data_IF_806884183922
#
_entry.id   IF_806884183922
#
_cell.length_a   1.000
_cell.length_b   1.000
_cell.length_c   1.000
_cell.angle_alpha   90.00
_cell.angle_beta   90.00
_cell.angle_gamma   90.00
#
_symmetry.space_group_name_H-M   'P 1'
#
loop_
_entity.id
_entity.type
_entity.pdbx_description
1 polymer ?
#
# COMPACT_ATOMS: atom_id res chain seq x y z
N UNK A 1 13.18 -4.23 13.18
CA UNK A 1 13.27 -4.76 12.43
C UNK A 1 14.03 -3.85 11.77
N UNK A 2 13.96 -2.01 12.30
CA UNK A 2 14.90 -1.13 11.48
C UNK A 2 16.43 -1.13 11.85
N UNK A 3 16.64 -1.80 12.91
CA UNK A 3 18.46 -1.62 13.93
C UNK A 3 18.91 -3.17 12.86
N UNK A 4 18.14 -4.38 12.86
CA UNK A 4 18.64 -5.18 12.28
C UNK A 4 19.05 -5.24 10.20
N UNK A 5 18.24 -4.32 10.00
CA UNK A 5 18.46 -3.83 8.66
C UNK A 5 19.51 -2.42 8.82
N UNK A 6 19.29 -1.75 9.52
CA UNK A 6 20.53 -0.74 9.84
C UNK A 6 22.25 -1.43 10.13
N UNK A 7 22.38 -2.77 10.72
CA UNK A 7 23.57 -3.59 11.18
C UNK A 7 23.94 -4.54 9.93
N UNK A 8 23.04 -4.44 8.89
CA UNK A 8 23.50 -5.17 7.46
C UNK A 8 24.64 -4.65 7.11
N UNK A 9 25.87 -5.20 6.70
CA UNK A 9 26.71 -4.83 5.64
C UNK A 9 26.84 -5.54 4.52
N UNK A 10 27.48 -5.06 3.41
CA UNK A 10 27.67 -5.43 1.94
C UNK A 10 28.09 -7.10 1.64
N UNK A 11 26.59 -7.49 1.32
CA UNK A 11 27.09 -8.88 1.48
C UNK A 11 25.85 -9.83 2.05
N UNK A 12 25.01 -9.32 3.13
CA UNK A 12 24.67 -10.02 4.03
C UNK A 12 23.14 -10.55 3.57
N UNK A 13 22.59 -11.71 4.40
CA UNK A 13 21.27 -11.55 4.26
C UNK A 13 20.30 -11.70 5.13
N UNK A 14 19.27 -10.75 5.52
CA UNK A 14 18.50 -10.54 6.75
C UNK A 14 17.33 -11.25 6.88
N UNK A 15 17.09 -12.27 7.25
CA UNK A 15 16.05 -13.04 7.66
C UNK A 15 15.20 -13.07 8.38
N UNK A 16 13.40 -12.84 8.07
CA UNK A 16 12.91 -12.34 8.72
C UNK A 16 12.42 -13.63 9.92
N UNK A 17 12.04 -14.44 9.25
CA UNK A 17 11.36 -16.01 9.25
C UNK A 17 10.05 -15.80 9.37
N UNK A 18 9.37 -17.17 9.45
CA UNK A 18 8.06 -17.56 8.77
C UNK A 18 6.58 -16.93 9.97
N UNK A 19 5.78 -17.30 9.59
CA UNK A 19 4.18 -17.04 9.94
C UNK A 19 3.89 -15.74 9.21
N UNK A 20 2.98 -15.05 10.27
CA UNK A 20 2.02 -13.94 9.80
C UNK A 20 2.41 -13.43 10.78
N UNK A 21 3.06 -12.20 10.33
CA UNK A 21 3.79 -10.60 10.54
C UNK A 21 2.89 -9.68 10.82
N UNK A 22 2.15 -8.58 11.74
CA UNK A 22 1.47 -7.60 11.68
C UNK A 22 2.30 -6.22 11.93
N UNK A 23 2.39 -5.64 11.09
CA UNK A 23 3.18 -3.90 11.08
C UNK A 23 2.20 -2.80 11.36
N UNK A 24 2.28 -2.35 12.57
CA UNK A 24 1.64 -1.16 12.99
C UNK A 24 2.14 0.31 12.39
N UNK A 25 1.94 1.38 11.86
CA UNK A 25 2.38 2.79 12.16
C UNK A 25 3.24 3.39 12.63
N UNK A 26 3.63 2.28 14.07
CA UNK A 26 4.67 2.83 15.45
C UNK A 26 5.75 2.47 15.07
N UNK A 27 6.77 4.07 15.58
CA UNK A 27 8.08 3.44 15.41
C UNK A 27 8.98 3.23 14.37
N UNK A 28 8.32 3.60 12.84
CA UNK A 28 8.90 3.40 11.71
C UNK A 28 10.08 4.67 11.38
N UNK A 29 10.49 4.38 10.57
CA UNK A 29 11.45 5.32 9.72
C UNK A 29 10.22 6.14 8.81
N UNK A 30 10.64 7.20 9.00
CA UNK A 30 10.10 8.35 8.33
C UNK A 30 10.74 9.24 7.76
N UNK A 31 10.56 9.40 6.09
CA UNK A 31 11.38 10.39 5.24
C UNK A 31 10.70 10.85 4.38
N UNK A 32 10.72 12.34 4.23
CA UNK A 32 9.72 12.98 2.88
C UNK A 32 10.17 12.28 1.59
N UNK A 33 9.17 11.73 0.36
CA UNK A 33 9.84 11.12 -0.40
C UNK A 33 8.56 11.64 -1.65
N UNK A 34 9.08 11.67 -2.77
CA UNK A 34 8.18 11.75 -4.15
C UNK A 34 8.54 10.68 -4.77
N UNK A 35 7.01 9.88 -4.85
CA UNK A 35 7.49 8.46 -5.07
C UNK A 35 6.33 8.75 -6.77
N UNK A 36 7.01 8.71 -7.79
CA UNK A 36 6.32 8.62 -8.85
C UNK A 36 5.09 9.35 -9.46
N UNK A 37 3.76 9.14 -9.26
CA UNK A 37 2.80 10.31 -9.49
C UNK A 37 2.11 10.49 -8.38
N UNK A 38 2.46 10.34 -6.98
CA UNK A 38 1.92 10.47 -5.72
C UNK A 38 2.87 12.00 -5.57
N UNK A 39 1.66 12.30 -4.25
CA UNK A 39 2.29 13.91 -3.69
C UNK A 39 3.93 13.64 -2.98
N UNK A 40 4.61 14.92 -2.98
CA UNK A 40 5.75 15.02 -1.73
C UNK A 40 5.00 14.93 -0.30
N UNK A 41 5.60 13.66 0.09
CA UNK A 41 4.86 13.87 1.32
C UNK A 41 5.95 13.03 2.42
N UNK A 42 5.90 13.05 3.83
CA UNK A 42 6.01 11.93 4.69
C UNK A 42 5.54 11.04 4.77
N UNK A 43 6.40 9.99 4.24
CA UNK A 43 6.41 8.42 4.72
C UNK A 43 6.89 7.63 5.59
N UNK A 44 6.02 6.91 6.23
CA UNK A 44 6.29 5.90 7.21
C UNK A 44 7.36 4.53 6.29
N UNK A 45 8.19 4.18 7.02
CA UNK A 45 8.66 3.10 5.90
C UNK A 45 9.18 2.31 6.61
N UNK A 46 8.88 0.33 7.03
CA UNK A 46 9.18 -0.91 7.49
C UNK A 46 11.12 -1.01 6.96
N UNK A 47 11.52 -1.04 6.05
CA UNK A 47 12.20 -1.41 5.24
C UNK A 47 12.85 -0.33 4.35
N UNK A 48 13.66 0.67 5.18
CA UNK A 48 14.45 1.97 4.46
C UNK A 48 15.71 0.93 3.99
N UNK A 49 16.23 0.48 2.89
CA UNK A 49 17.32 0.35 2.19
C UNK A 49 17.67 1.41 1.03
N UNK A 50 18.74 2.11 2.38
CA UNK A 50 19.26 3.20 1.77
C UNK A 50 20.50 3.10 1.63
N UNK A 51 20.99 3.68 0.36
CA UNK A 51 22.73 3.33 -0.07
C UNK A 51 23.48 2.02 0.80
N UNK A 52 22.42 0.75 0.59
CA UNK A 52 22.80 -0.38 0.61
C UNK A 52 23.08 -1.39 -0.55
N UNK A 53 24.03 -2.07 -0.21
CA UNK A 53 24.67 -3.15 -1.22
C UNK A 53 24.53 -4.41 -1.50
N UNK A 54 24.21 -5.56 -2.23
CA UNK A 54 24.58 -6.44 -2.30
C UNK A 54 23.47 -6.82 -1.03
N UNK A 55 22.84 -7.06 -0.57
CA UNK A 55 21.35 -7.04 0.58
C UNK A 55 20.83 -8.16 0.08
N UNK A 56 20.25 -9.34 0.86
CA UNK A 56 19.14 -10.27 0.50
C UNK A 56 18.01 -10.02 1.74
N UNK A 57 16.82 -9.59 1.62
CA UNK A 57 16.25 -9.87 2.58
C UNK A 57 15.35 -11.15 2.16
N UNK A 58 15.10 -12.03 2.76
CA UNK A 58 14.60 -13.22 2.96
C UNK A 58 13.33 -13.43 4.31
N UNK A 59 12.38 -13.69 4.15
CA UNK A 59 11.00 -13.74 4.43
C UNK A 59 11.27 -15.06 5.32
N UNK A 60 11.93 -15.81 4.80
CA UNK A 60 11.64 -16.91 5.20
C UNK A 60 9.98 -18.09 5.34
N UNK A 61 9.30 -17.59 4.23
CA UNK A 61 8.18 -17.56 4.15
C UNK A 61 6.62 -17.12 4.48
N UNK A 62 7.24 -16.04 5.68
CA UNK A 62 6.44 -14.76 6.41
C UNK A 62 5.02 -14.16 4.86
N UNK A 63 4.24 -14.08 5.56
CA UNK A 63 3.16 -13.25 5.57
C UNK A 63 3.61 -11.40 6.75
N UNK A 64 3.35 -10.78 5.76
CA UNK A 64 3.31 -9.42 6.17
C UNK A 64 2.15 -8.61 5.88
N UNK A 65 1.62 -9.03 6.82
CA UNK A 65 0.12 -7.52 7.01
C UNK A 65 0.89 -6.33 8.34
N UNK A 66 0.56 -5.05 6.61
CA UNK A 66 0.46 -3.89 7.28
C UNK A 66 -1.03 -2.97 7.39
N UNK A 67 -0.86 -2.25 8.73
CA UNK A 67 -2.17 -1.89 9.39
C UNK A 67 -1.97 -0.08 9.06
N UNK A 68 -2.34 0.41 7.67
CA UNK A 68 -2.46 1.79 7.48
C UNK A 68 -1.57 2.47 6.66
N UNK A 69 -0.90 3.67 6.49
CA UNK A 69 -0.68 4.12 5.44
C UNK A 69 1.44 3.53 5.79
N UNK A 70 1.60 2.21 5.45
CA UNK A 70 2.89 1.99 5.61
C UNK A 70 3.62 1.68 4.47
N UNK A 71 4.66 2.12 3.82
CA UNK A 71 5.76 1.03 2.71
C UNK A 71 6.25 0.44 2.97
N UNK A 72 6.07 -0.68 2.51
CA UNK A 72 6.93 -1.90 2.83
C UNK A 72 8.42 -2.03 2.67
N UNK A 73 8.68 -1.27 1.72
CA UNK A 73 9.93 -1.37 1.47
C UNK A 73 10.45 -0.14 0.25
N UNK A 74 11.11 0.52 0.73
CA UNK A 74 11.90 1.84 0.13
C UNK A 74 13.26 1.62 -0.75
N UNK A 75 13.72 1.27 -2.39
CA UNK A 75 15.41 1.25 -2.57
C UNK A 75 15.74 2.49 -2.92
N UNK A 76 16.80 3.13 -1.75
CA UNK A 76 17.23 4.55 -2.69
C UNK A 76 18.64 4.17 -2.39
N UNK A 77 18.91 4.51 -3.72
CA UNK A 77 20.74 4.34 -3.97
C UNK A 77 21.26 3.38 -3.48
N UNK A 78 20.80 2.55 -3.61
CA UNK A 78 21.09 1.08 -3.21
C UNK A 78 21.17 0.28 -4.46
N UNK A 79 22.13 -0.69 -4.61
CA UNK A 79 22.88 -1.78 -5.26
C UNK A 79 22.35 -2.77 -5.14
N UNK A 80 21.80 -4.20 -6.21
CA UNK A 80 22.23 -5.15 -6.49
C UNK A 80 21.12 -5.57 -5.30
N UNK A 81 19.76 -5.55 -4.62
CA UNK A 81 18.51 -5.82 -3.58
C UNK A 81 17.88 -6.87 -3.99
N UNK A 82 17.91 -8.09 -3.56
CA UNK A 82 16.95 -8.97 -3.42
C UNK A 82 15.99 -9.42 -2.40
N UNK A 83 14.87 -9.07 -2.49
CA UNK A 83 13.47 -9.65 -1.64
C UNK A 83 12.97 -10.67 -2.05
N UNK A 84 13.15 -11.69 -1.31
CA UNK A 84 12.29 -13.00 -1.32
C UNK A 84 11.76 -13.70 -0.41
N UNK A 85 10.80 -14.71 -0.67
CA UNK A 85 10.01 -15.72 0.50
C UNK A 85 9.56 -15.34 1.35
N UNK A 86 8.70 -14.24 0.65
CA UNK A 86 7.41 -13.21 1.65
C UNK A 86 6.40 -13.05 0.48
N UNK A 87 5.05 -12.69 1.85
CA UNK A 87 3.66 -12.45 0.96
C UNK A 87 3.77 -10.59 1.60
N UNK A 88 3.22 -9.56 0.91
CA UNK A 88 2.77 -8.38 1.25
C UNK A 88 1.28 -8.17 1.18
N UNK A 89 0.82 -8.03 1.94
CA UNK A 89 -0.42 -7.42 2.52
C UNK A 89 -0.69 -6.67 3.02
N UNK A 90 -1.88 -5.83 3.06
CA UNK A 90 -2.45 -5.03 4.05
C UNK A 90 -3.86 -5.37 4.62
N UNK A 91 -3.98 -5.00 6.04
CA UNK A 91 -5.18 -5.23 6.59
C UNK A 91 -6.67 -5.22 5.95
N UNK A 92 -6.16 -3.65 5.93
CA UNK A 92 -7.83 -2.72 5.08
C UNK A 92 -7.01 -2.02 3.65
N UNK A 93 -7.92 -2.40 2.63
CA UNK A 93 -7.37 -1.79 1.35
C UNK A 93 -7.21 -0.32 1.72
N UNK A 94 -6.06 0.49 1.18
CA UNK A 94 -6.08 2.38 0.82
C UNK A 94 -6.83 2.42 -0.22
N UNK A 95 -7.69 1.79 -0.64
CA UNK A 95 -8.11 2.29 -2.26
C UNK A 95 -10.07 1.97 -1.71
N UNK A 96 -10.79 3.24 -2.56
CA UNK A 96 -12.56 2.64 -2.06
C UNK A 96 -12.83 1.99 -3.75
N UNK A 97 -13.57 0.99 -3.72
CA UNK A 97 -13.96 0.55 -4.81
C UNK A 97 -15.58 -0.04 -5.23
N UNK A 98 -16.36 0.45 -6.04
CA UNK A 98 -17.89 0.17 -6.06
C UNK A 98 -17.90 -0.22 -7.30
N UNK A 99 -19.32 -0.41 -7.36
CA UNK A 99 -19.94 -0.91 -8.75
C UNK A 99 -20.86 0.21 -8.88
N UNK A 100 -20.56 1.12 -10.32
CA UNK A 100 -21.42 1.57 -10.30
C UNK A 100 -22.77 0.91 -11.36
N UNK A 101 -23.87 1.35 -10.72
CA UNK A 101 -24.88 0.51 -11.54
C UNK A 101 -25.70 0.87 -12.19
N UNK A 102 -26.10 2.49 -11.76
CA UNK A 102 -27.00 3.59 -12.73
C UNK A 102 -26.09 4.84 -12.63
N UNK A 103 -26.19 5.56 -13.88
CA UNK A 103 -25.64 7.00 -13.93
C UNK A 103 -26.74 8.01 -14.69
N UNK A 104 -26.31 9.28 -14.25
CA UNK A 104 -27.70 10.00 -14.97
C UNK A 104 -27.13 11.61 -15.02
N UNK A 105 -27.24 12.77 -15.54
CA UNK A 105 -26.74 13.84 -15.88
C UNK A 105 -26.25 14.42 -14.33
N UNK A 106 -26.55 14.39 -13.11
CA UNK A 106 -26.53 14.28 -11.87
C UNK A 106 -25.86 13.48 -10.71
N UNK A 107 -26.29 12.66 -11.74
CA UNK A 107 -26.08 11.59 -10.53
C UNK A 107 -24.96 10.46 -10.58
N UNK A 108 -24.67 9.57 -10.15
CA UNK A 108 -23.91 8.25 -10.07
C UNK A 108 -24.40 7.47 -9.00
N UNK A 109 -24.84 6.30 -9.19
CA UNK A 109 -25.68 5.13 -8.29
C UNK A 109 -24.28 3.82 -8.25
N UNK A 110 -24.29 4.18 -7.19
CA UNK A 110 -22.73 3.18 -6.53
C UNK A 110 -23.03 1.95 -5.89
N UNK A 111 -22.80 0.87 -6.47
CA UNK A 111 -22.88 -0.60 -4.98
C UNK A 111 -21.57 -0.43 -4.53
N UNK A 112 -21.20 -1.09 -2.92
CA UNK A 112 -20.01 -1.23 -2.86
C UNK A 112 -20.08 -2.32 -1.21
N UNK A 113 -19.04 -2.68 -1.35
CA UNK A 113 -19.56 -3.94 -0.03
C UNK A 113 -19.37 -3.02 1.25
N UNK A 114 -19.79 -2.90 2.10
CA UNK A 114 -19.90 -2.03 3.48
C UNK A 114 -19.13 -2.89 4.38
N UNK A 115 -18.43 -4.42 4.40
CA UNK A 115 -17.95 -4.87 5.14
C UNK A 115 -16.23 -4.33 5.21
N UNK A 116 -16.33 -4.08 3.71
CA UNK A 116 -14.77 -3.64 3.31
C UNK A 116 -14.34 -2.25 3.23
N UNK A 117 -15.29 -1.79 2.91
CA UNK A 117 -15.00 -0.38 2.40
C UNK A 117 -16.20 0.68 3.37
N UNK A 118 -15.63 1.57 4.32
CA UNK A 118 -16.38 2.60 4.52
C UNK A 118 -16.39 3.77 4.28
N UNK A 119 -17.41 4.47 4.15
CA UNK A 119 -18.04 5.78 3.36
C UNK A 119 -18.76 6.12 3.99
N UNK A 120 -18.84 8.12 3.96
CA UNK A 120 -19.76 8.71 4.56
C UNK A 120 -20.27 9.80 3.88
N UNK A 121 -20.86 10.56 3.64
CA UNK A 121 -21.10 12.05 3.21
C UNK A 121 -21.49 12.95 4.80
N UNK A 122 -20.10 14.15 4.57
CA UNK A 122 -19.59 14.83 5.27
C UNK A 122 -19.88 16.21 4.76
N UNK A 123 -20.53 17.10 5.07
CA UNK A 123 -20.86 18.00 4.61
C UNK A 123 -21.30 18.50 2.79
N UNK A 124 -21.63 17.58 2.66
CA UNK A 124 -22.31 17.19 1.35
C UNK A 124 -21.24 16.44 0.15
N UNK A 125 -20.27 16.25 0.99
CA UNK A 125 -18.83 15.27 0.29
C UNK A 125 -18.66 13.63 0.22
N UNK A 126 -18.45 13.20 -0.50
CA UNK A 126 -18.58 11.44 -0.44
C UNK A 126 -16.91 11.62 0.30
N UNK A 127 -17.20 11.09 1.55
CA UNK A 127 -15.56 10.84 2.03
C UNK A 127 -15.47 9.20 2.38
N UNK A 128 -14.13 8.86 1.94
CA UNK A 128 -13.99 7.16 2.87
C UNK A 128 -12.88 6.92 3.22
N UNK A 129 -12.55 6.17 4.17
CA UNK A 129 -12.27 5.86 5.20
C UNK A 129 -11.41 4.57 5.27
N UNK A 130 -10.07 3.96 5.71
CA UNK A 130 -10.10 3.09 6.55
C UNK A 130 -8.91 3.15 7.30
N UNK A 131 -8.10 1.54 8.00
CA UNK A 131 -7.19 1.95 9.21
C UNK A 131 -5.97 3.25 8.34
N UNK A 132 -5.72 4.21 9.56
CA UNK A 132 -5.35 4.98 9.65
C UNK A 132 -5.01 6.26 8.27
N UNK A 133 -5.86 6.28 7.50
CA UNK A 133 -6.17 7.05 6.46
C UNK A 133 -7.64 7.73 6.29
N UNK A 134 -7.94 8.72 5.71
CA UNK A 134 -9.12 9.50 5.26
C UNK A 134 -9.11 10.44 3.63
N UNK A 135 -9.95 10.49 3.02
CA UNK A 135 -9.69 10.85 1.79
C UNK A 135 -11.33 11.70 1.59
N UNK A 136 -11.37 12.74 1.06
CA UNK A 136 -12.55 12.98 0.42
C UNK A 136 -12.41 12.78 -1.36
N UNK A 137 -13.41 12.31 -1.65
CA UNK A 137 -13.67 12.04 -2.83
C UNK A 137 -13.21 13.12 -3.79
N UNK A 138 -12.41 13.56 -4.64
CA UNK A 138 -11.90 14.53 -5.78
C UNK A 138 -11.95 13.93 -6.85
N UNK A 139 -11.79 13.05 -7.36
CA UNK A 139 -12.21 12.27 -8.63
C UNK A 139 -12.27 10.67 -8.36
N UNK A 140 -13.47 10.61 -9.35
CA UNK A 140 -14.02 8.75 -9.71
C UNK A 140 -13.06 8.78 -10.78
N UNK A 141 -12.43 7.75 -10.76
CA UNK A 141 -11.81 7.29 -11.65
C UNK A 141 -13.05 5.90 -12.31
N UNK A 142 -12.93 5.84 -12.79
CA UNK A 142 -14.17 5.10 -13.71
C UNK A 142 -13.30 3.68 -14.82
N UNK A 143 -13.13 2.68 -14.34
CA UNK A 143 -12.89 1.41 -15.30
C UNK A 143 -13.54 0.80 -15.83
N UNK A 144 -14.14 0.60 -17.28
CA UNK A 144 -14.38 -0.57 -17.42
C UNK A 144 -13.86 -1.61 -16.84
N UNK A 145 -14.91 -2.89 -16.84
CA UNK A 145 -14.74 -4.25 -16.02
C UNK A 145 -14.95 -5.61 -16.81
N UNK A 146 -13.75 -6.17 -17.90
CA UNK A 146 -13.87 -6.83 -18.84
C UNK A 146 -14.39 -8.38 -18.07
N UNK A 147 -15.52 -8.50 -17.54
CA UNK A 147 -16.06 -9.66 -17.04
C UNK A 147 -15.51 -11.35 -17.36
N UNK A 148 -14.88 -11.36 -18.55
CA UNK A 148 -15.00 -12.88 -19.43
C UNK A 148 -13.31 -12.97 -18.74
N UNK A 149 -12.00 -11.57 -18.78
CA UNK A 149 -11.00 -11.57 -18.22
C UNK A 149 -10.88 -11.22 -16.81
N UNK A 150 -12.02 -10.92 -15.96
CA UNK A 150 -11.94 -10.92 -14.64
C UNK A 150 -11.07 -9.61 -14.36
N UNK A 151 -10.70 -8.25 -15.10
CA UNK A 151 -9.69 -7.88 -15.33
C UNK A 151 -10.15 -6.33 -15.32
N UNK A 152 -10.08 -4.97 -14.86
CA UNK A 152 -9.78 -3.60 -15.55
C UNK A 152 -9.67 -3.67 -16.82
N UNK A 153 -10.20 -2.92 -17.90
CA UNK A 153 -10.32 -2.76 -19.43
C UNK A 153 -8.62 -1.92 -19.02
N UNK A 154 -7.73 -2.14 -19.73
CA UNK A 154 -6.67 -0.95 -19.66
C UNK A 154 -7.21 0.15 -20.77
N UNK A 155 -6.92 1.15 -20.01
CA UNK A 155 -7.38 2.78 -20.52
C UNK A 155 -7.06 2.96 -22.30
N UNK A 156 -8.01 3.30 -22.35
CA UNK A 156 -7.73 3.55 -23.93
C UNK A 156 -6.99 5.14 -24.18
#
# INVERSE_FOLDING_TARGET
MLEALSACKDGDTLVIGGGELHFYNEHLFEKEYYISNNDYSMKSILFPIIGKKNIVIDGGGCKMIFHGRILPFVIDKSENITIKNLTVDYAEPMYFEALIVDSGEDFVLMKYDTKTFTCDIEDGKFVFSGEGWRNEAIRVLVTEFNAEMKAPEPYA
#
